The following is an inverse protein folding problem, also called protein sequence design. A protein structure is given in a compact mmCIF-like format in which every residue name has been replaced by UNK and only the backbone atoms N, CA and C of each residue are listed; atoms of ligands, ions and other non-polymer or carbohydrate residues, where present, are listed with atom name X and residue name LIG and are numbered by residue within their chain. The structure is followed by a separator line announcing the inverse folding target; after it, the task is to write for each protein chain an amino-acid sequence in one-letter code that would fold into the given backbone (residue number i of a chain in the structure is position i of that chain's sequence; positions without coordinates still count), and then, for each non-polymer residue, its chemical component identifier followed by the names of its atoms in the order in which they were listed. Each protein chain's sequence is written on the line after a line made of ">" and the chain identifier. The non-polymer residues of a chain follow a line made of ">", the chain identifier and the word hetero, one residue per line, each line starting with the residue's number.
data_IF_904679327006
#
_entry.id   IF_904679327006
#
_cell.length_a   1.000
_cell.length_b   1.000
_cell.length_c   1.000
_cell.angle_alpha   90.00
_cell.angle_beta   90.00
_cell.angle_gamma   90.00
#
_symmetry.space_group_name_H-M   'P 1'
#
loop_
_entity.id
_entity.type
_entity.pdbx_description
1 polymer ?
#
# COMPACT_ATOMS: atom_id res chain seq x y z
N UNK A 1 -62.77 46.93 32.30
CA UNK A 1 -63.67 46.23 31.21
C UNK A 1 -62.58 45.75 30.45
N UNK A 2 -60.97 45.11 30.54
CA UNK A 2 -60.28 44.75 29.73
C UNK A 2 -60.06 43.08 29.53
N UNK A 3 -60.73 42.35 30.42
CA UNK A 3 -60.60 41.16 30.62
C UNK A 3 -61.19 40.08 29.75
N UNK A 4 -62.52 40.44 29.14
CA UNK A 4 -63.40 39.65 28.64
C UNK A 4 -62.68 39.17 27.23
N UNK A 5 -62.40 40.69 26.29
CA UNK A 5 -61.68 40.56 24.93
C UNK A 5 -60.19 39.73 24.77
N UNK A 6 -59.73 40.05 25.86
CA UNK A 6 -58.42 38.93 25.91
C UNK A 6 -58.64 37.10 26.25
N UNK A 7 -59.42 36.65 27.08
CA UNK A 7 -60.14 35.76 26.80
C UNK A 7 -60.79 34.70 25.55
N UNK A 8 -61.36 36.03 24.83
CA UNK A 8 -61.91 35.53 23.50
C UNK A 8 -60.78 35.40 22.48
N UNK A 9 -59.32 36.14 22.40
CA UNK A 9 -58.69 36.28 21.51
C UNK A 9 -57.90 34.85 21.64
N UNK A 10 -57.61 34.24 22.78
CA UNK A 10 -56.88 32.87 23.35
C UNK A 10 -57.73 32.15 22.82
N UNK A 11 -58.87 32.06 22.81
CA UNK A 11 -60.49 30.80 22.33
C UNK A 11 -60.27 30.45 20.84
N UNK A 12 -60.09 31.64 20.44
CA UNK A 12 -60.26 31.94 18.88
C UNK A 12 -58.96 31.29 17.99
N UNK A 13 -57.83 31.74 18.70
CA UNK A 13 -56.56 31.42 18.49
C UNK A 13 -56.10 29.71 18.56
N UNK A 14 -56.83 29.60 19.61
CA UNK A 14 -57.06 27.46 19.86
C UNK A 14 -57.75 26.98 18.71
N UNK A 15 -59.10 27.73 18.70
CA UNK A 15 -59.90 26.88 17.58
C UNK A 15 -59.29 27.12 16.69
N UNK A 16 -58.45 28.29 16.07
CA UNK A 16 -58.00 28.46 14.32
C UNK A 16 -56.71 27.54 14.53
N UNK A 17 -55.94 26.61 15.54
CA UNK A 17 -54.98 26.22 14.92
C UNK A 17 -55.48 24.62 15.86
N UNK A 18 -57.05 24.17 15.65
CA UNK A 18 -57.69 22.93 16.11
C UNK A 18 -57.68 21.66 14.97
N UNK A 19 -57.33 22.49 13.59
CA UNK A 19 -56.92 21.65 12.47
C UNK A 19 -55.19 20.80 12.57
N UNK A 20 -54.25 21.29 13.24
CA UNK A 20 -53.04 20.40 13.63
C UNK A 20 -53.66 19.62 14.47
N UNK A 21 -54.21 19.35 14.61
CA UNK A 21 -54.56 17.73 15.54
C UNK A 21 -53.62 18.39 16.96
N UNK A 22 -53.81 16.99 17.87
CA UNK A 22 -52.68 17.51 19.02
C UNK A 22 -51.02 16.97 18.48
N UNK A 23 -50.09 16.97 19.47
CA UNK A 23 -48.43 17.25 18.93
C UNK A 23 -48.62 15.69 18.93
N UNK A 24 -49.23 14.68 19.72
CA UNK A 24 -49.49 13.57 19.84
C UNK A 24 -49.52 12.69 18.42
N UNK A 25 -50.24 13.74 17.32
CA UNK A 25 -50.53 12.54 16.21
C UNK A 25 -50.01 13.33 15.17
N UNK A 26 -49.13 13.84 15.07
CA UNK A 26 -47.95 14.68 14.02
C UNK A 26 -46.64 14.43 14.66
N UNK A 27 -46.61 15.17 16.24
CA UNK A 27 -44.87 15.38 16.86
C UNK A 27 -44.05 14.06 16.25
N UNK A 28 -44.77 12.87 16.54
CA UNK A 28 -43.62 11.35 15.93
C UNK A 28 -43.31 11.69 14.14
N UNK A 29 -44.79 12.07 13.48
CA UNK A 29 -44.29 11.93 12.09
C UNK A 29 -42.93 13.02 11.91
N UNK A 30 -43.49 14.07 12.33
CA UNK A 30 -41.85 15.19 12.65
C UNK A 30 -40.96 14.34 12.89
N UNK A 31 -40.66 13.83 14.25
CA UNK A 31 -39.29 13.40 14.56
C UNK A 31 -38.79 12.82 13.78
N UNK A 32 -39.94 11.78 12.94
CA UNK A 32 -39.86 10.69 12.69
C UNK A 32 -38.75 11.14 10.79
N UNK A 33 -39.30 11.95 10.76
CA UNK A 33 -39.22 12.94 9.21
C UNK A 33 -37.90 13.36 9.46
N UNK A 34 -37.99 14.28 10.38
CA UNK A 34 -36.54 14.84 10.60
C UNK A 34 -34.83 14.21 10.95
N UNK A 35 -35.56 13.26 11.79
CA UNK A 35 -34.50 12.23 12.10
C UNK A 35 -34.12 11.55 10.68
N UNK A 36 -35.23 11.04 9.44
CA UNK A 36 -34.77 10.46 8.73
C UNK A 36 -33.68 11.60 7.43
N UNK A 37 -33.89 12.71 7.88
CA UNK A 37 -33.24 13.54 6.99
C UNK A 37 -31.95 13.90 7.35
N UNK A 38 -31.95 13.51 8.82
CA UNK A 38 -30.28 13.81 9.56
C UNK A 38 -29.57 12.56 8.61
N UNK A 39 -30.07 11.40 8.80
CA UNK A 39 -29.92 10.47 8.59
C UNK A 39 -29.31 9.94 6.92
N UNK A 40 -30.41 10.83 6.01
CA UNK A 40 -29.89 10.89 5.03
C UNK A 40 -28.93 11.69 4.58
N UNK A 41 -28.86 13.00 5.03
CA UNK A 41 -27.85 14.23 4.72
C UNK A 41 -26.23 14.30 5.23
N UNK A 42 -26.64 13.85 6.79
CA UNK A 42 -25.57 13.56 7.68
C UNK A 42 -24.89 12.61 7.75
N UNK A 43 -25.26 11.21 8.42
CA UNK A 43 -24.92 9.83 8.98
C UNK A 43 -24.47 9.10 7.69
N UNK A 44 -25.26 8.90 6.93
CA UNK A 44 -25.17 8.41 5.42
C UNK A 44 -23.90 8.91 4.88
N UNK A 45 -23.68 9.66 4.61
CA UNK A 45 -22.53 10.24 3.26
C UNK A 45 -21.20 10.40 4.63
N UNK A 46 -21.61 10.48 5.99
CA UNK A 46 -20.15 10.28 6.56
C UNK A 46 -20.02 8.98 6.96
N UNK A 47 -21.02 8.05 6.84
CA UNK A 47 -20.59 7.10 6.80
C UNK A 47 -20.17 5.84 5.61
N UNK A 48 -20.63 6.72 4.30
CA UNK A 48 -19.92 6.12 3.11
C UNK A 48 -18.83 6.66 3.19
N UNK A 49 -18.37 7.70 3.52
CA UNK A 49 -16.71 8.14 3.32
C UNK A 49 -16.18 7.43 4.26
N UNK A 50 -16.55 6.97 5.26
CA UNK A 50 -15.66 6.32 6.43
C UNK A 50 -15.41 4.86 5.47
N UNK A 51 -16.29 3.97 4.95
CA UNK A 51 -16.66 2.76 4.43
C UNK A 51 -15.18 3.06 3.38
N UNK A 52 -15.59 3.87 2.68
CA UNK A 52 -14.75 3.89 1.58
C UNK A 52 -13.42 4.38 1.83
N UNK A 53 -12.69 4.76 2.97
CA UNK A 53 -11.37 4.76 3.70
C UNK A 53 -10.50 3.58 4.05
N UNK A 54 -11.85 2.68 4.23
CA UNK A 54 -11.32 1.31 5.10
C UNK A 54 -11.23 0.22 4.15
N UNK A 55 -11.78 0.63 2.81
CA UNK A 55 -11.83 0.01 1.69
C UNK A 55 -10.15 0.10 0.93
N UNK A 56 -9.98 1.17 1.02
CA UNK A 56 -8.61 1.69 0.22
C UNK A 56 -7.54 1.24 1.43
N UNK A 57 -7.80 1.22 2.25
CA UNK A 57 -6.40 0.86 3.72
C UNK A 57 -6.51 -0.80 3.39
N UNK A 58 -7.69 -1.47 3.05
CA UNK A 58 -7.24 -2.50 3.04
C UNK A 58 -6.87 -2.80 2.02
N UNK A 59 -7.39 -2.70 0.36
CA UNK A 59 -6.74 -2.54 -0.97
C UNK A 59 -4.94 -2.12 -0.56
N UNK A 60 -4.65 -1.36 0.40
CA UNK A 60 -3.38 -0.89 0.08
C UNK A 60 -2.63 -1.90 0.75
N UNK A 61 -3.33 -2.08 1.79
CA UNK A 61 -2.33 -3.42 2.77
C UNK A 61 -2.28 -4.63 2.13
N UNK A 62 -3.26 -5.29 1.03
CA UNK A 62 -3.06 -6.37 -0.19
C UNK A 62 -2.60 -5.86 -1.08
N UNK A 63 -1.88 -4.73 -1.21
CA UNK A 63 -0.94 -3.98 -2.24
C UNK A 63 0.71 -4.41 -1.69
N UNK A 64 0.80 -4.01 -0.48
CA UNK A 64 1.94 -4.71 0.13
C UNK A 64 2.04 -5.76 0.54
N UNK A 65 1.33 -6.65 0.89
CA UNK A 65 1.78 -7.97 0.78
C UNK A 65 2.39 -8.70 -0.61
N UNK A 66 1.54 -7.99 -1.52
CA UNK A 66 2.10 -8.41 -2.98
C UNK A 66 3.20 -7.87 -3.40
N UNK A 67 3.52 -6.91 -3.44
CA UNK A 67 4.71 -5.82 -3.79
C UNK A 67 6.00 -7.13 -2.65
N UNK A 68 5.62 -7.55 -1.81
CA UNK A 68 7.21 -8.30 -0.99
C UNK A 68 7.48 -9.04 -1.83
N UNK A 69 6.97 -10.20 -2.36
CA UNK A 69 7.50 -11.36 -3.54
C UNK A 69 8.16 -10.98 -4.31
N UNK A 70 8.12 -9.88 -5.39
CA UNK A 70 9.00 -9.54 -6.35
C UNK A 70 10.64 -9.34 -5.67
N UNK A 71 10.62 -8.50 -4.04
CA UNK A 71 11.93 -8.37 -3.44
C UNK A 71 12.56 -9.39 -3.61
N UNK A 72 11.51 -10.74 -2.92
CA UNK A 72 12.69 -12.17 -2.70
C UNK A 72 12.76 -12.54 -4.10
N UNK A 73 11.97 -12.52 -4.78
CA UNK A 73 12.67 -13.15 -5.68
C UNK A 73 13.69 -12.59 -6.52
N UNK A 74 13.64 -11.59 -6.56
CA UNK A 74 15.22 -10.65 -7.34
C UNK A 74 16.63 -11.66 -6.49
N UNK A 75 16.12 -11.30 -4.98
CA UNK A 75 17.33 -11.34 -4.28
C UNK A 75 17.72 -12.85 -4.32
N UNK A 76 16.39 -13.82 -4.30
CA UNK A 76 16.95 -15.36 -4.70
C UNK A 76 17.31 -15.93 -5.89
N UNK A 77 17.13 -14.59 -6.85
CA UNK A 77 17.73 -15.22 -8.69
C UNK A 77 19.39 -14.50 -8.47
N UNK A 78 19.36 -13.57 -7.84
CA UNK A 78 21.26 -12.80 -7.54
C UNK A 78 21.28 -14.60 -6.67
N UNK A 79 20.80 -14.85 -5.64
CA UNK A 79 21.50 -15.85 -5.07
C UNK A 79 22.33 -16.86 -5.73
N UNK A 80 21.22 -17.46 -6.61
CA UNK A 80 21.33 -18.79 -7.84
C UNK A 80 22.35 -18.48 -9.13
N UNK A 81 22.61 -17.25 -8.87
CA UNK A 81 23.38 -16.90 -9.76
C UNK A 81 25.14 -17.20 -9.94
N UNK A 82 25.42 -17.55 -8.55
CA UNK A 82 26.57 -17.92 -7.71
C UNK A 82 26.61 -19.71 -8.14
N UNK A 83 25.85 -20.25 -8.24
CA UNK A 83 26.17 -21.61 -8.22
C UNK A 83 26.00 -21.96 -10.01
N UNK A 84 26.71 -21.54 -10.79
CA UNK A 84 26.49 -21.97 -12.39
C UNK A 84 27.61 -22.90 -12.19
N UNK A 85 27.49 -23.25 -13.39
CA UNK A 85 27.86 -24.18 -14.04
C UNK A 85 29.34 -24.27 -15.30
N UNK A 86 28.68 -23.18 -16.34
CA UNK A 86 29.56 -23.13 -17.14
C UNK A 86 28.78 -21.71 -17.42
N UNK A 87 29.97 -20.71 -18.45
CA UNK A 87 29.08 -19.23 -19.37
C UNK A 87 27.99 -19.61 -19.51
N UNK A 88 27.46 -20.41 -20.41
CA UNK A 88 26.06 -20.13 -21.22
C UNK A 88 24.86 -20.65 -20.29
N UNK A 89 25.01 -20.98 -19.19
CA UNK A 89 24.36 -21.77 -17.63
C UNK A 89 24.43 -19.71 -16.85
N UNK A 90 25.39 -19.37 -16.87
CA UNK A 90 25.39 -17.85 -16.05
C UNK A 90 24.74 -16.67 -17.07
N UNK A 91 24.90 -16.86 -18.31
CA UNK A 91 24.18 -15.51 -19.34
C UNK A 91 22.46 -15.78 -19.14
N UNK A 92 22.27 -17.11 -19.23
CA UNK A 92 20.74 -17.57 -19.02
C UNK A 92 19.91 -17.26 -17.75
N UNK A 93 20.89 -17.62 -16.53
CA UNK A 93 20.37 -16.81 -14.96
C UNK A 93 20.38 -15.66 -15.03
N UNK A 94 21.61 -14.76 -15.95
CA UNK A 94 21.35 -13.25 -15.55
C UNK A 94 20.17 -12.79 -16.43
N UNK A 95 19.55 -13.20 -17.56
CA UNK A 95 18.29 -12.97 -18.55
C UNK A 95 17.30 -13.40 -17.26
N UNK A 96 17.13 -14.26 -17.03
CA UNK A 96 16.29 -14.62 -15.60
C UNK A 96 16.25 -13.32 -14.59
N UNK A 97 17.74 -12.78 -13.67
CA UNK A 97 17.34 -11.91 -13.00
C UNK A 97 16.58 -10.81 -13.74
N UNK A 98 16.99 -10.64 -15.08
CA UNK A 98 16.47 -9.02 -15.78
C UNK A 98 15.02 -9.10 -15.66
N UNK A 99 14.33 -10.78 -16.05
CA UNK A 99 13.52 -11.15 -16.15
C UNK A 99 12.35 -10.78 -14.81
N UNK A 100 13.25 -11.32 -13.86
CA UNK A 100 12.29 -11.10 -12.16
C UNK A 100 11.75 -9.85 -12.04
N UNK A 101 13.32 -8.68 -12.33
CA UNK A 101 13.54 -7.62 -11.87
C UNK A 101 12.31 -6.47 -12.35
N UNK A 102 12.19 -6.68 -13.86
CA UNK A 102 11.58 -6.32 -15.09
C UNK A 102 9.81 -6.24 -14.52
N UNK A 103 9.58 -7.60 -14.34
CA UNK A 103 8.34 -7.98 -13.53
C UNK A 103 8.09 -7.71 -11.91
N UNK A 104 8.82 -6.85 -11.81
CA UNK A 104 8.68 -6.79 -10.21
C UNK A 104 7.82 -5.18 -10.30
N UNK A 105 8.87 -4.14 -11.29
CA UNK A 105 8.90 -3.10 -11.51
C UNK A 105 7.88 -2.92 -12.28
N UNK A 106 7.05 -3.60 -13.00
CA UNK A 106 5.87 -3.47 -13.60
C UNK A 106 4.67 -3.91 -12.57
N UNK A 107 5.14 -4.85 -11.83
CA UNK A 107 3.89 -4.83 -10.77
C UNK A 107 3.78 -3.82 -9.95
N UNK A 108 4.85 -2.83 -9.17
CA UNK A 108 5.15 -1.77 -8.66
C UNK A 108 4.64 -0.83 -9.25
N UNK A 109 5.20 -0.60 -10.95
CA UNK A 109 4.19 0.74 -11.71
C UNK A 109 2.92 0.14 -11.36
N UNK A 110 2.02 -0.55 -11.63
CA UNK A 110 0.52 -0.73 -11.37
C UNK A 110 0.13 -0.85 -10.36
N UNK A 111 1.18 -0.63 -9.18
CA UNK A 111 0.40 -0.56 -7.49
C UNK A 111 0.72 0.98 -6.97
N UNK A 112 1.52 1.71 -7.96
CA UNK A 112 1.82 3.30 -7.61
C UNK A 112 0.52 4.14 -7.31
N UNK A 113 -0.12 3.65 -7.66
CA UNK A 113 -1.65 4.05 -7.67
C UNK A 113 -2.20 4.60 -6.19
N UNK A 114 -1.89 3.01 -5.62
CA UNK A 114 -2.38 2.78 -3.95
C UNK A 114 -1.31 2.91 -3.02
N UNK A 115 -0.15 2.97 -3.08
CA UNK A 115 0.98 3.13 -2.45
C UNK A 115 0.94 4.51 -1.76
N UNK A 116 1.64 4.30 -0.71
CA UNK A 116 1.93 5.59 -0.18
C UNK A 116 3.38 6.20 -0.68
N UNK A 117 3.61 7.78 -1.12
CA UNK A 117 4.53 7.76 -1.96
C UNK A 117 5.52 7.89 -1.36
N UNK A 118 6.51 7.71 0.15
CA UNK A 118 7.16 7.10 0.82
C UNK A 118 7.89 5.64 0.35
N UNK A 119 6.77 4.81 0.69
CA UNK A 119 7.00 3.29 0.21
C UNK A 119 7.45 3.45 -1.37
N UNK A 120 6.52 4.40 -2.15
CA UNK A 120 6.93 4.34 -3.59
C UNK A 120 8.48 4.70 -4.05
N UNK A 121 8.89 6.10 -3.13
CA UNK A 121 10.44 6.42 -3.43
C UNK A 121 11.43 5.34 -2.54
N UNK A 122 11.17 4.58 -1.31
CA UNK A 122 11.93 3.36 -1.34
C UNK A 122 11.80 2.25 -2.35
N UNK A 123 10.48 1.88 -3.37
CA UNK A 123 10.79 0.67 -4.06
C UNK A 123 11.84 1.69 -5.30
N UNK A 124 11.23 2.65 -5.53
CA UNK A 124 12.53 2.97 -6.29
C UNK A 124 14.20 2.98 -6.44
N UNK A 125 13.74 3.27 -5.12
CA UNK A 125 15.57 3.65 -4.52
C UNK A 125 16.15 1.70 -4.68
N UNK A 126 15.41 1.05 -4.38
CA UNK A 126 15.62 -0.52 -4.50
C UNK A 126 15.87 -0.57 -5.93
N UNK A 127 14.80 -0.49 -6.69
CA UNK A 127 15.13 -0.97 -8.19
C UNK A 127 16.10 -0.17 -8.61
N UNK A 128 16.21 1.11 -8.46
CA UNK A 128 17.48 1.56 -8.84
C UNK A 128 19.19 0.47 -8.00
N UNK A 129 19.18 0.41 -6.93
CA UNK A 129 20.39 -0.20 -6.46
C UNK A 129 20.45 -1.26 -7.10
N UNK A 130 19.03 -2.14 -7.63
CA UNK A 130 18.94 -3.68 -8.48
C UNK A 130 20.10 -3.42 -9.45
N UNK A 131 19.65 -2.50 -10.17
CA UNK A 131 19.59 -2.21 -11.84
C UNK A 131 21.51 -1.99 -11.20
N UNK A 132 21.93 -1.20 -10.58
CA UNK A 132 23.14 -1.14 -10.83
C UNK A 132 23.99 -2.21 -9.90
N UNK A 133 23.20 -3.02 -8.97
CA UNK A 133 23.95 -4.41 -8.75
C UNK A 133 24.00 -4.98 -10.22
N UNK A 134 23.01 -5.00 -11.17
CA UNK A 134 23.09 -5.98 -12.32
C UNK A 134 24.03 -5.18 -13.61
N UNK A 135 24.11 -3.94 -13.36
CA UNK A 135 25.16 -2.95 -14.55
C UNK A 135 26.81 -3.65 -13.60
N UNK A 136 27.35 -3.98 -12.50
CA UNK A 136 28.53 -4.08 -11.83
C UNK A 136 28.42 -5.53 -12.13
N UNK A 137 27.99 -6.52 -12.29
CA UNK A 137 27.98 -7.71 -12.55
C UNK A 137 28.18 -8.05 -14.41
N UNK A 138 27.43 -7.01 -14.78
CA UNK A 138 27.96 -7.02 -16.43
C UNK A 138 29.07 -6.38 -16.75
N UNK A 139 29.45 -5.51 -16.31
CA UNK A 139 30.43 -4.83 -16.73
C UNK A 139 32.15 -5.88 -15.98
N UNK A 140 31.72 -6.75 -15.04
CA UNK A 140 32.54 -7.73 -14.55
C UNK A 140 32.69 -8.81 -15.94
N UNK A 141 31.38 -9.57 -15.70
CA UNK A 141 31.50 -10.58 -16.97
C UNK A 141 32.11 -10.41 -18.61
N UNK A 142 31.79 -8.46 -18.84
CA UNK A 142 32.10 -8.19 -20.10
C UNK A 142 34.64 -8.39 -20.06
N UNK A 143 34.42 -7.90 -18.80
CA UNK A 143 36.12 -7.55 -18.40
C UNK A 143 36.26 -9.36 -18.58
N UNK A 144 35.58 -10.10 -17.65
CA UNK A 144 35.93 -11.83 -17.86
C UNK A 144 35.97 -12.11 -19.27
N UNK A 145 34.92 -12.06 -20.24
CA UNK A 145 35.40 -12.56 -21.55
C UNK A 145 36.51 -11.44 -22.17
N UNK A 146 36.66 -10.65 -22.19
CA UNK A 146 37.94 -9.80 -22.82
C UNK A 146 39.32 -10.34 -22.53
N UNK A 147 39.21 -10.65 -20.80
CA UNK A 147 40.29 -11.45 -21.00
C UNK A 147 40.97 -12.90 -20.95
N UNK A 148 39.65 -13.40 -21.14
CA UNK A 148 39.39 -15.07 -22.04
C UNK A 148 39.65 -14.93 -23.30
N UNK A 149 39.16 -14.29 -24.25
CA UNK A 149 39.71 -13.91 -25.62
C UNK A 149 40.92 -13.31 -25.95
N UNK A 150 41.41 -12.97 -24.58
CA UNK A 150 43.01 -12.50 -25.09
C UNK A 150 44.14 -13.74 -24.76
N UNK A 151 44.14 -14.73 -24.20
CA UNK A 151 44.27 -15.79 -23.49
C UNK A 151 44.96 -17.29 -24.40
N UNK A 152 45.41 -17.22 -24.83
CA UNK A 152 46.33 -18.75 -25.67
C UNK A 152 46.06 -19.46 -24.18
N UNK A 153 46.18 -21.14 -24.11
CA UNK A 153 45.46 -22.02 -23.39
C UNK A 153 46.62 -22.30 -22.36
N UNK A 154 46.54 -21.67 -21.26
CA UNK A 154 47.02 -22.39 -19.61
C UNK A 154 46.82 -21.44 -18.30
N UNK A 155 46.86 -21.43 -17.30
CA UNK A 155 45.83 -22.96 -16.63
C UNK A 155 44.36 -22.45 -16.08
N UNK A 156 43.43 -22.93 -15.41
CA UNK A 156 42.14 -22.22 -15.46
C UNK A 156 42.29 -21.42 -14.23
N UNK A 157 41.55 -20.23 -14.61
CA UNK A 157 41.37 -19.18 -13.90
C UNK A 157 40.59 -19.39 -12.33
N UNK A 158 41.28 -20.03 -11.54
CA UNK A 158 41.05 -20.01 -9.94
C UNK A 158 40.31 -18.80 -9.47
N UNK A 159 40.61 -17.81 -9.77
CA UNK A 159 39.92 -16.65 -9.51
C UNK A 159 39.21 -15.71 -10.10
N UNK A 160 38.42 -16.30 -10.62
CA UNK A 160 37.42 -15.58 -11.53
C UNK A 160 36.43 -15.90 -10.89
N UNK A 161 36.21 -17.30 -10.36
CA UNK A 161 34.93 -17.65 -9.42
C UNK A 161 35.02 -16.46 -8.11
N UNK A 162 36.27 -15.99 -7.54
CA UNK A 162 36.31 -15.86 -6.35
C UNK A 162 35.50 -13.99 -6.60
N UNK A 163 36.26 -13.38 -7.65
CA UNK A 163 35.96 -11.98 -8.04
C UNK A 163 34.57 -11.90 -8.31
N UNK A 164 34.22 -12.70 -9.07
CA UNK A 164 32.51 -12.77 -8.84
C UNK A 164 31.64 -12.87 -8.22
N UNK A 165 31.87 -13.81 -7.17
CA UNK A 165 31.48 -13.99 -5.93
C UNK A 165 31.33 -12.52 -5.04
N UNK A 166 32.92 -12.43 -5.07
CA UNK A 166 32.57 -10.67 -4.28
C UNK A 166 31.70 -9.74 -4.51
N UNK A 167 31.74 -9.41 -5.97
CA UNK A 167 30.89 -8.97 -6.40
C UNK A 167 29.49 -8.99 -5.81
N UNK A 168 29.23 -10.56 -6.28
CA UNK A 168 27.60 -10.71 -6.05
C UNK A 168 27.22 -10.65 -4.37
N UNK A 169 28.42 -11.11 -3.62
CA UNK A 169 27.89 -10.75 -2.30
C UNK A 169 27.85 -9.50 -1.94
N UNK A 170 28.78 -8.38 -2.45
CA UNK A 170 28.63 -7.17 -2.67
C UNK A 170 27.16 -6.46 -2.74
N UNK A 171 26.83 -6.78 -3.85
CA UNK A 171 25.18 -7.01 -4.41
C UNK A 171 24.30 -7.25 -3.98
N UNK A 172 24.61 -8.39 -3.41
CA UNK A 172 23.42 -9.19 -2.59
C UNK A 172 23.06 -7.98 -1.15
N UNK A 173 24.09 -8.11 -0.12
CA UNK A 173 24.42 -7.04 1.12
C UNK A 173 23.71 -5.27 0.14
N UNK A 174 23.85 -4.89 -0.60
CA UNK A 174 23.21 -3.69 -0.92
C UNK A 174 21.97 -4.08 -1.38
N UNK A 175 21.28 -4.70 -1.58
CA UNK A 175 20.00 -5.27 -2.11
C UNK A 175 19.22 -5.19 -0.82
N UNK A 176 19.84 -6.38 0.09
CA UNK A 176 19.28 -6.33 1.06
C UNK A 176 19.21 -5.45 2.24
N UNK A 177 20.13 -3.77 2.14
CA UNK A 177 19.89 -3.20 2.95
C UNK A 177 18.65 -2.02 2.49
N UNK A 178 18.57 -2.06 0.75
CA UNK A 178 17.45 -1.69 0.46
C UNK A 178 15.93 -2.48 0.42
N UNK A 179 16.02 -3.93 1.19
CA UNK A 179 14.63 -4.68 0.93
C UNK A 179 14.31 -4.21 2.43
N UNK A 180 15.19 -4.30 3.36
CA UNK A 180 14.71 -3.23 5.21
C UNK A 180 14.83 -2.40 4.57
N UNK A 181 14.93 -1.27 3.89
CA UNK A 181 14.48 -0.16 3.20
C UNK A 181 13.29 -0.23 3.73
N UNK A 182 12.78 -0.93 2.28
CA UNK A 182 11.06 -0.90 2.08
C UNK A 182 10.43 -1.58 3.34
N UNK A 183 10.91 -2.32 3.66
CA UNK A 183 10.39 -3.78 4.62
C UNK A 183 9.65 -2.73 6.27
N UNK A 184 10.72 -1.67 6.45
CA UNK A 184 10.31 -1.30 7.34
C UNK A 184 9.76 0.12 7.18
N UNK A 185 9.62 0.46 6.04
CA UNK A 185 8.62 1.45 5.59
C UNK A 185 7.14 0.91 5.51
N UNK A 186 6.55 -0.50 5.16
CA UNK A 186 5.76 -0.90 4.67
C UNK A 186 4.98 -0.97 6.38
N UNK A 187 6.26 -1.84 7.09
CA UNK A 187 5.95 -2.01 8.47
C UNK A 187 5.22 -0.72 9.46
N UNK A 188 6.24 0.07 9.00
CA UNK A 188 5.83 1.71 9.52
C UNK A 188 4.06 2.09 9.04
N UNK A 189 4.02 2.05 7.93
CA UNK A 189 2.55 2.13 7.46
C UNK A 189 1.88 1.28 8.01
N UNK A 190 1.94 0.12 7.92
CA UNK A 190 0.85 -0.93 8.26
C UNK A 190 0.75 -0.79 9.65
N UNK A 191 1.35 -0.53 10.87
CA UNK A 191 1.14 -0.37 12.25
C UNK A 191 0.35 1.16 12.13
N UNK A 192 0.63 2.36 11.10
CA UNK A 192 -0.35 3.27 11.34
C UNK A 192 -1.90 2.74 11.16
N UNK A 193 -1.81 2.11 9.55
CA UNK A 193 -3.13 1.80 9.72
C UNK A 193 -3.66 0.40 10.52
N UNK A 194 -3.45 -0.31 10.62
CA UNK A 194 -3.57 -1.02 12.07
C UNK A 194 -4.44 -0.28 13.30
N UNK A 195 -3.34 0.54 13.81
CA UNK A 195 -3.54 1.43 14.52
C UNK A 195 -4.82 2.69 14.45
N UNK A 196 -5.25 3.13 13.33
CA UNK A 196 -6.31 3.57 13.11
C UNK A 196 -7.82 2.68 12.63
N UNK A 197 -7.25 1.68 11.92
CA UNK A 197 -8.40 0.36 11.78
C UNK A 197 -9.30 0.08 13.58
N UNK A 198 -7.80 -0.18 14.46
CA UNK A 198 -8.38 -0.46 15.81
C UNK A 198 -9.36 0.35 16.77
N UNK A 199 -8.62 1.91 16.40
CA UNK A 199 -9.15 2.80 17.31
C UNK A 199 -11.11 3.03 16.73
N UNK A 200 -10.57 2.93 15.08
CA UNK A 200 -12.13 3.01 14.41
C UNK A 200 -13.11 2.15 15.25
N UNK A 201 -12.34 0.68 14.78
CA UNK A 201 -13.33 -0.59 15.74
C UNK A 201 -13.83 -0.21 17.23
N UNK A 202 -13.11 0.47 17.91
CA UNK A 202 -13.56 0.73 19.73
C UNK A 202 -14.58 1.78 19.72
N UNK A 203 -14.39 2.74 18.35
CA UNK A 203 -15.30 3.68 18.65
C UNK A 203 -16.78 3.83 17.96
N UNK A 204 -16.63 2.73 17.20
CA UNK A 204 -17.70 2.00 16.59
C UNK A 204 -18.75 0.88 17.52
N UNK A 205 -17.82 0.81 18.47
CA UNK A 205 -18.11 -0.66 20.06
C UNK A 205 -18.80 0.52 20.51
N UNK A 206 -18.59 1.43 21.02
CA UNK A 206 -19.21 2.45 22.26
C UNK A 206 -20.79 2.22 22.22
N UNK A 207 -21.02 1.33 23.46
CA UNK A 207 -22.64 0.75 23.52
C UNK A 207 -23.32 1.93 23.82
N UNK A 208 -24.75 1.88 23.19
CA UNK A 208 -25.68 2.73 23.90
C UNK A 208 -25.64 2.71 25.21
N UNK A 209 -25.52 4.02 25.76
CA UNK A 209 -26.16 4.01 27.23
C UNK A 209 -27.36 5.38 26.92
#
# INVERSE_FOLDING_TARGET
>A
MASVEVMRACENVCRDFSWLGKFSDWGPALLASSVALIIAFYAYPWQKERDRKLQIQLEQRGVYRDLIFPLHDVRFALENLGSFSDFADLQKRISSVFERLNAGERQFLASTVLIDPKIANEFQRYFSEARSVMSDIGDELQQLRATQDSLVPEPPVKDVKGVFKDVLDCGIRKLDAATEGVINRIRESAFGLQGEIRLQSRKNRKPEQ
#
